data_IF_299678161616
#
_entry.id   IF_299678161616
#
_cell.length_a   1.000
_cell.length_b   1.000
_cell.length_c   1.000
_cell.angle_alpha   90.00
_cell.angle_beta   90.00
_cell.angle_gamma   90.00
#
_symmetry.space_group_name_H-M   'P 1'
#
loop_
_entity.id
_entity.type
_entity.pdbx_description
1 polymer ?
#
# COMPACT_ATOMS: atom_id res chain seq x y z
N UNK A 1 -12.46 -12.86 -11.67
CA UNK A 1 -13.34 -11.31 -10.94
C UNK A 1 -13.74 -10.83 -11.59
N UNK A 2 -14.96 -10.43 -11.29
CA UNK A 2 -16.14 -9.52 -11.79
C UNK A 2 -15.71 -7.96 -11.29
N UNK A 3 -16.77 -7.58 -12.10
CA UNK A 3 -16.36 -6.12 -11.81
C UNK A 3 -16.63 -5.30 -10.19
N UNK A 4 -17.82 -5.90 -9.94
CA UNK A 4 -18.20 -5.57 -8.19
C UNK A 4 -17.24 -6.15 -7.46
N UNK A 5 -17.20 -7.82 -7.87
CA UNK A 5 -15.98 -8.23 -6.91
C UNK A 5 -14.37 -7.18 -6.84
N UNK A 6 -14.57 -6.52 -7.72
CA UNK A 6 -12.97 -5.96 -8.67
C UNK A 6 -13.50 -4.44 -7.42
N UNK A 7 -14.36 -3.65 -7.61
CA UNK A 7 -14.75 -2.77 -6.77
C UNK A 7 -14.63 -3.18 -5.42
N UNK A 8 -15.54 -4.47 -4.36
CA UNK A 8 -15.17 -4.27 -3.20
C UNK A 8 -14.06 -5.04 -2.57
N UNK A 9 -12.70 -5.44 -3.56
CA UNK A 9 -11.50 -5.86 -3.30
C UNK A 9 -10.63 -4.86 -3.22
N UNK A 10 -10.74 -3.48 -3.83
CA UNK A 10 -10.52 -2.35 -4.00
C UNK A 10 -10.76 -1.72 -3.01
N UNK A 11 -11.92 -1.58 -2.66
CA UNK A 11 -12.51 -0.28 -1.72
C UNK A 11 -11.67 -1.26 -0.04
N UNK A 12 -11.93 -2.41 -0.10
CA UNK A 12 -11.27 -2.87 1.07
C UNK A 12 -9.87 -2.91 1.28
N UNK A 13 -9.21 -2.75 -0.30
CA UNK A 13 -7.60 -2.15 -0.01
C UNK A 13 -7.79 -0.83 0.67
N UNK A 14 -8.22 -0.14 0.00
CA UNK A 14 -8.38 1.27 0.42
C UNK A 14 -8.14 1.54 1.93
N UNK A 15 -9.16 0.88 2.59
CA UNK A 15 -9.66 0.94 3.90
C UNK A 15 -8.22 0.39 4.59
N UNK A 16 -7.90 -0.68 4.33
CA UNK A 16 -6.39 -1.28 4.52
C UNK A 16 -5.35 -0.27 4.72
N UNK A 17 -5.24 0.59 3.32
CA UNK A 17 -3.97 1.46 3.27
C UNK A 17 -4.69 2.89 3.98
N UNK A 18 -5.61 3.17 4.47
CA UNK A 18 -5.80 4.08 5.09
C UNK A 18 -5.93 4.03 6.82
N UNK A 19 -6.03 2.65 7.44
CA UNK A 19 -5.47 1.91 8.41
C UNK A 19 -3.91 2.68 8.67
N UNK A 20 -3.44 1.42 7.37
CA UNK A 20 -1.77 1.56 7.91
C UNK A 20 -0.68 3.13 7.75
N UNK A 21 -1.81 4.20 6.71
CA UNK A 21 -1.39 5.33 6.98
C UNK A 21 -1.62 5.69 8.42
N UNK A 22 -2.59 5.90 8.98
CA UNK A 22 -2.67 6.73 10.39
C UNK A 22 -1.77 5.95 11.29
N UNK A 23 -1.75 4.43 11.32
CA UNK A 23 -0.86 3.94 12.34
C UNK A 23 0.79 4.74 12.04
N UNK A 24 0.97 4.51 10.75
CA UNK A 24 2.41 4.74 10.51
C UNK A 24 2.91 6.09 10.90
N UNK A 25 1.39 7.11 10.48
CA UNK A 25 1.99 8.73 10.69
C UNK A 25 2.10 8.51 12.30
N UNK A 26 1.34 7.94 13.35
CA UNK A 26 1.04 7.94 14.89
C UNK A 26 2.92 7.45 15.28
N UNK A 27 2.89 6.33 14.92
CA UNK A 27 4.70 5.78 14.92
C UNK A 27 5.47 6.55 14.46
N UNK A 28 5.59 7.04 13.40
CA UNK A 28 6.69 7.95 13.09
C UNK A 28 6.94 9.55 13.76
N UNK A 29 5.65 9.93 14.22
CA UNK A 29 5.60 11.05 14.57
C UNK A 29 6.03 10.61 16.40
N UNK A 30 5.43 10.13 16.95
CA UNK A 30 6.07 9.73 18.20
C UNK A 30 7.22 9.33 18.33
N UNK A 31 7.89 8.60 17.28
CA UNK A 31 9.08 8.17 17.15
C UNK A 31 9.36 6.95 18.02
N UNK A 32 8.27 6.05 18.29
CA UNK A 32 8.31 4.77 18.93
C UNK A 32 8.68 4.23 18.24
N UNK A 33 9.70 3.45 18.45
CA UNK A 33 10.23 1.88 17.99
C UNK A 33 9.11 0.89 17.60
N UNK A 34 8.38 0.74 19.20
CA UNK A 34 7.76 -0.66 19.25
C UNK A 34 6.36 -0.44 18.12
N UNK A 35 5.77 0.90 18.18
CA UNK A 35 4.71 1.25 17.16
C UNK A 35 5.44 1.19 15.41
N UNK A 36 6.95 1.56 15.50
CA UNK A 36 7.36 1.68 14.11
C UNK A 36 7.59 0.07 13.67
N UNK A 37 7.57 -0.82 14.70
CA UNK A 37 7.51 -2.41 14.56
C UNK A 37 6.15 -2.71 13.85
N UNK A 38 5.21 -2.39 15.21
CA UNK A 38 3.83 -3.33 14.75
C UNK A 38 3.53 -2.68 13.38
N UNK A 39 3.74 -0.88 13.25
CA UNK A 39 3.52 -0.44 11.09
C UNK A 39 4.24 -1.45 10.78
N UNK A 40 5.34 -1.71 10.38
CA UNK A 40 6.30 -2.64 9.60
C UNK A 40 5.57 -3.80 9.30
N UNK A 41 5.06 -4.50 10.60
CA UNK A 41 4.82 -5.88 10.11
C UNK A 41 3.35 -5.66 9.70
N UNK A 42 2.66 -4.87 10.52
CA UNK A 42 1.06 -4.69 9.12
C UNK A 42 1.50 -4.45 7.93
N UNK A 43 2.44 -3.67 7.41
CA UNK A 43 2.47 -3.56 5.83
C UNK A 43 3.07 -4.70 5.71
N UNK A 44 3.82 -5.38 5.95
CA UNK A 44 4.30 -6.88 5.36
C UNK A 44 3.04 -7.97 4.80
N UNK A 45 2.26 -7.76 5.78
CA UNK A 45 0.91 -8.77 5.60
C UNK A 45 0.09 -8.01 4.52
N UNK A 46 0.13 -6.60 4.88
CA UNK A 46 -1.28 -6.19 3.64
C UNK A 46 -0.27 -6.25 2.20
N UNK A 47 0.61 -5.93 2.17
CA UNK A 47 1.41 -5.93 0.58
C UNK A 47 1.53 -7.22 0.23
N UNK A 48 1.58 -8.43 0.79
CA UNK A 48 1.55 -9.80 0.28
C UNK A 48 -0.21 -9.82 -0.41
N UNK A 49 -1.47 -9.14 0.12
CA UNK A 49 -2.32 -9.17 -0.15
C UNK A 49 -3.22 -8.04 -1.58
N UNK A 50 -2.14 -6.80 -0.81
CA UNK A 50 -2.26 -5.87 -2.56
C UNK A 50 -1.92 -6.08 -3.70
N UNK A 51 -0.70 -7.10 -3.78
CA UNK A 51 0.01 -7.34 -4.87
C UNK A 51 -1.14 -8.25 -5.64
N UNK A 52 -1.59 -9.14 -5.17
CA UNK A 52 -2.70 -10.29 -6.05
C UNK A 52 -3.46 -9.27 -6.42
N UNK A 53 -4.16 -8.74 -5.20
CA UNK A 53 -5.47 -7.80 -5.74
C UNK A 53 -5.14 -6.99 -6.55
N UNK A 54 -4.37 -6.17 -6.65
CA UNK A 54 -4.13 -5.04 -7.45
C UNK A 54 -3.73 -5.79 -9.23
N UNK A 55 -3.20 -6.51 -9.11
CA UNK A 55 -2.83 -7.11 -10.46
C UNK A 55 -4.07 -8.00 -10.72
N UNK A 56 -4.63 -8.93 -10.45
CA UNK A 56 -6.42 -8.89 -10.87
C UNK A 56 -7.43 -8.08 -11.19
N UNK A 57 -6.98 -6.83 -10.59
CA UNK A 57 -8.10 -5.65 -10.67
C UNK A 57 -7.48 -5.20 -11.89
N UNK A 58 -6.23 -4.70 -12.29
CA UNK A 58 -5.56 -4.18 -13.19
C UNK A 58 -6.65 -5.31 -14.52
N UNK A 59 -6.17 -6.41 -14.87
CA UNK A 59 -6.77 -6.78 -15.83
C UNK A 59 -8.05 -7.15 -15.69
N UNK A 60 -8.39 -7.04 -14.89
CA UNK A 60 -10.49 -6.65 -15.09
C UNK A 60 -10.89 -5.42 -15.71
N UNK A 61 -10.15 -4.60 -15.32
CA UNK A 61 -10.26 -3.24 -15.81
C UNK A 61 -9.86 -2.97 -17.30
N UNK A 62 -9.19 -3.47 -17.82
CA UNK A 62 -8.59 -3.86 -19.10
C UNK A 62 -9.30 -4.01 -20.65
N UNK A 63 -10.57 -4.92 -20.26
CA UNK A 63 -11.62 -5.12 -21.15
C UNK A 63 -12.97 -4.51 -20.94
N UNK A 64 -13.00 -3.86 -20.15
CA UNK A 64 -14.19 -2.96 -19.68
C UNK A 64 -14.59 -1.80 -20.56
N UNK A 65 -16.14 -1.64 -21.04
CA UNK A 65 -16.61 -0.03 -21.58
C UNK A 65 -16.54 0.93 -20.56
N UNK A 66 -16.06 2.36 -20.58
CA UNK A 66 -15.36 3.46 -19.72
C UNK A 66 -16.88 3.73 -19.47
N UNK A 67 -18.05 3.48 -20.01
CA UNK A 67 -19.07 3.96 -19.87
C UNK A 67 -19.79 3.60 -18.81
N UNK A 68 -19.60 2.32 -17.75
CA UNK A 68 -19.81 1.51 -16.98
C UNK A 68 -19.66 2.41 -15.57
N UNK A 69 -20.79 2.84 -14.93
CA UNK A 69 -20.52 3.41 -13.49
C UNK A 69 -19.64 2.73 -12.77
N UNK A 70 -19.58 1.41 -12.58
CA UNK A 70 -19.11 0.59 -11.44
C UNK A 70 -17.37 0.44 -11.85
N UNK A 71 -16.93 0.09 -13.28
CA UNK A 71 -16.32 0.28 -14.07
C UNK A 71 -15.54 2.05 -13.74
N UNK A 72 -15.78 2.87 -13.59
CA UNK A 72 -15.53 4.62 -12.56
C UNK A 72 -15.30 4.25 -11.94
N UNK A 73 -16.21 3.82 -10.80
CA UNK A 73 -15.29 3.60 -9.29
C UNK A 73 -14.15 2.71 -9.06
N UNK A 74 -14.59 1.20 -9.78
CA UNK A 74 -13.26 1.36 -9.91
C UNK A 74 -12.07 1.36 -9.99
N UNK A 75 -12.49 2.21 -11.24
CA UNK A 75 -11.12 2.56 -12.00
C UNK A 75 -9.90 4.06 -10.53
N UNK A 76 -11.42 4.45 -10.38
CA UNK A 76 -10.79 5.39 -9.04
C UNK A 76 -10.18 5.05 -8.26
N UNK A 77 -10.60 3.86 -7.78
CA UNK A 77 -9.55 3.52 -5.85
C UNK A 77 -8.69 2.51 -6.39
N UNK A 78 -8.97 1.67 -7.30
CA UNK A 78 -7.34 1.90 -8.11
C UNK A 78 -6.46 2.53 -8.44
N UNK A 79 -6.31 3.65 -8.93
CA UNK A 79 -5.63 5.02 -9.51
C UNK A 79 -5.24 5.66 -7.58
N UNK A 80 -5.98 5.98 -6.82
CA UNK A 80 -6.12 6.26 -5.66
C UNK A 80 -5.09 5.43 -4.67
N UNK A 81 -5.06 4.07 -4.95
CA UNK A 81 -4.03 2.92 -4.38
C UNK A 81 -2.78 3.16 -5.13
N UNK A 82 -2.67 2.91 -6.21
CA UNK A 82 -1.30 3.24 -7.05
C UNK A 82 -0.38 4.60 -7.15
N UNK A 83 -1.63 5.53 -7.27
CA UNK A 83 -1.05 6.49 -7.45
C UNK A 83 -0.55 7.87 -6.06
N UNK A 84 -1.60 7.61 -5.25
CA UNK A 84 -1.54 7.78 -3.71
C UNK A 84 -1.09 7.23 -2.21
N UNK A 85 -2.04 6.22 -1.89
CA UNK A 85 -2.07 5.40 -1.22
C UNK A 85 -0.38 4.55 -0.75
N UNK A 86 -0.27 3.91 -2.05
CA UNK A 86 1.15 2.81 -1.87
C UNK A 86 2.20 3.91 -1.83
N UNK A 87 2.17 4.98 -2.54
CA UNK A 87 3.37 6.00 -2.66
C UNK A 87 3.84 7.16 -1.31
N UNK A 88 2.17 7.02 -0.31
CA UNK A 88 2.28 7.40 0.80
C UNK A 88 3.09 6.61 1.79
N UNK A 89 2.73 5.55 1.51
CA UNK A 89 3.40 4.36 2.85
C UNK A 89 5.05 4.11 2.79
N UNK A 90 5.06 4.48 0.94
CA UNK A 90 6.22 4.36 1.09
C UNK A 90 7.62 5.23 1.67
N UNK A 91 6.38 6.28 1.21
CA UNK A 91 7.87 7.33 2.15
C UNK A 91 7.50 7.58 3.74
N UNK A 92 6.67 7.06 4.67
CA UNK A 92 6.00 6.47 5.71
C UNK A 92 7.42 5.19 6.31
N UNK A 93 7.89 4.18 5.63
CA UNK A 93 8.52 3.19 5.61
C UNK A 93 9.40 3.88 5.88
N UNK A 94 10.41 5.01 4.62
CA UNK A 94 11.65 5.47 4.52
C UNK A 94 11.97 6.28 5.39
N UNK A 95 11.09 6.90 6.16
CA UNK A 95 10.86 7.92 7.45
C UNK A 95 11.02 6.69 8.78
N UNK A 96 10.81 5.99 8.59
CA UNK A 96 10.82 4.88 9.94
C UNK A 96 11.97 3.79 9.98
N UNK A 97 12.46 3.85 8.40
CA UNK A 97 13.57 3.62 8.82
C UNK A 97 14.80 4.39 9.05
N UNK A 98 14.63 5.33 8.65
CA UNK A 98 16.00 6.60 9.14
C UNK A 98 15.45 6.67 10.62
N UNK A 99 14.62 7.08 11.34
CA UNK A 99 14.21 6.53 12.75
C UNK A 99 14.95 5.42 13.29
N UNK A 100 14.58 4.07 12.89
CA UNK A 100 15.18 2.75 13.34
C UNK A 100 16.56 3.27 13.38
N UNK A 101 17.44 3.33 12.08
CA UNK A 101 18.87 3.47 12.06
C UNK A 101 19.18 4.49 13.56
N UNK A 102 19.00 5.89 13.37
CA UNK A 102 19.25 6.44 14.54
C UNK A 102 19.44 5.60 15.81
N UNK A 103 18.37 5.10 16.07
CA UNK A 103 18.44 3.94 17.12
C UNK A 103 19.13 3.19 17.64
N UNK A 104 19.97 2.55 16.49
CA UNK A 104 20.37 1.29 16.53
C UNK A 104 19.76 -0.22 16.18
N UNK A 105 18.62 0.61 15.50
CA UNK A 105 17.42 -0.93 15.27
C UNK A 105 17.55 -0.98 14.15
N UNK A 106 19.05 -1.54 13.68
CA UNK A 106 19.23 -2.25 11.88
C UNK A 106 18.69 -3.24 11.53
N UNK A 107 18.28 -4.46 11.80
CA UNK A 107 17.26 -5.44 11.18
C UNK A 107 16.27 -4.69 10.65
N UNK A 108 15.30 -4.07 11.45
CA UNK A 108 13.74 -3.46 11.26
C UNK A 108 13.89 -2.47 10.21
N UNK A 109 15.12 -1.67 10.06
CA UNK A 109 15.35 -0.29 9.82
C UNK A 109 15.48 -1.10 7.98
N UNK A 110 16.25 -2.31 7.72
CA UNK A 110 16.28 -2.99 6.64
C UNK A 110 15.22 -3.83 5.96
N UNK A 111 14.33 -4.26 7.03
CA UNK A 111 12.61 -4.54 6.71
C UNK A 111 12.24 -3.37 6.11
N UNK A 112 12.14 -2.69 7.00
CA UNK A 112 11.35 -1.29 6.04
C UNK A 112 11.94 -0.94 4.70
N UNK A 113 13.16 -0.88 4.73
CA UNK A 113 13.49 -0.19 3.65
C UNK A 113 13.21 -1.44 2.24
N UNK A 114 13.16 -2.66 2.77
CA UNK A 114 13.02 -4.05 1.46
C UNK A 114 11.47 -3.83 1.33
N UNK A 115 10.41 -3.46 2.23
CA UNK A 115 9.08 -3.14 1.85
C UNK A 115 8.76 -1.94 1.04
N UNK A 116 9.17 -0.87 1.15
CA UNK A 116 9.24 0.37 0.39
C UNK A 116 9.89 0.23 -0.95
N UNK A 117 10.94 -1.10 -1.02
CA UNK A 117 11.54 -1.12 -2.51
C UNK A 117 10.34 -2.36 -3.10
N UNK A 118 9.77 -3.00 -2.30
CA UNK A 118 8.64 -4.25 -3.05
C UNK A 118 7.61 -3.09 -3.54
N UNK A 119 6.68 -2.15 -2.59
CA UNK A 119 6.08 -1.44 -2.77
C UNK A 119 6.21 -0.14 -4.19
N UNK A 120 7.51 0.05 -4.58
CA UNK A 120 8.11 0.98 -5.38
C UNK A 120 7.92 0.00 -6.71
N UNK A 121 8.21 -1.38 -6.79
CA UNK A 121 8.39 -1.96 -7.71
C UNK A 121 7.56 -2.78 -8.40
N UNK A 122 5.83 -2.38 -7.38
CA UNK A 122 4.74 -2.95 -7.50
C UNK A 122 4.10 -1.46 -8.35
N UNK A 123 4.30 -0.85 -8.11
CA UNK A 123 3.87 0.88 -8.04
C UNK A 123 4.27 0.86 -9.65
N UNK A 124 5.54 0.43 -9.81
CA UNK A 124 5.78 1.05 -11.71
C UNK A 124 5.41 -0.36 -12.43
N UNK A 125 5.47 -1.14 -12.18
CA UNK A 125 4.68 -2.20 -12.16
C UNK A 125 3.21 -2.14 -13.54
N UNK A 126 2.20 -1.31 -12.23
CA UNK A 126 0.92 -0.94 -12.40
C UNK A 126 0.62 -0.07 -12.67
N UNK A 127 1.30 1.20 -12.95
CA UNK A 127 1.27 1.98 -13.62
C UNK A 127 1.36 2.27 -15.13
N UNK A 128 1.67 1.41 -15.99
CA UNK A 128 1.11 0.68 -17.57
C UNK A 128 0.33 -0.87 -17.30
#
# INVERSE_FOLDING_TARGET
MSLHETLQSLKDLVDCFEDLIEKGKLATSSRSTDLISDFINSVEETVSQATSTLEKSREALRGVKQEDMVFKYASVYYRTLVLVSIPYIINILESASTILKNRDHEGEAAKATTLAEKLKNLVDTLKY
#
